data_IF_530722338537
#
_entry.id   IF_530722338537
#
_cell.length_a   1.000
_cell.length_b   1.000
_cell.length_c   1.000
_cell.angle_alpha   90.00
_cell.angle_beta   90.00
_cell.angle_gamma   90.00
#
_symmetry.space_group_name_H-M   'P 1'
#
loop_
_entity.id
_entity.type
_entity.pdbx_description
1 polymer ?
#
# COMPACT_ATOMS: atom_id res chain seq x y z
N UNK A 1 -15.93 14.78 6.00
CA UNK A 1 -14.61 14.31 6.64
C UNK A 1 -13.38 14.59 5.83
N UNK A 2 -12.42 15.30 6.37
CA UNK A 2 -11.29 15.44 5.58
C UNK A 2 -10.64 14.53 5.94
N UNK A 3 -10.14 13.58 4.57
CA UNK A 3 -8.77 12.90 4.62
C UNK A 3 -7.59 13.67 4.35
N UNK A 4 -6.56 12.84 5.27
CA UNK A 4 -5.46 13.12 5.88
C UNK A 4 -4.42 11.97 5.60
N UNK A 5 -3.20 12.44 4.66
CA UNK A 5 -1.89 11.70 4.18
C UNK A 5 -1.40 11.19 5.63
N UNK A 6 -1.34 9.98 6.35
CA UNK A 6 -0.56 9.35 7.05
C UNK A 6 0.96 8.85 6.67
N UNK A 7 0.80 8.13 5.98
CA UNK A 7 2.18 7.46 5.32
C UNK A 7 2.56 7.78 3.82
N UNK A 8 3.67 7.91 3.74
CA UNK A 8 4.39 8.03 1.85
C UNK A 8 4.66 6.74 2.00
N UNK A 9 5.05 6.29 0.88
CA UNK A 9 5.89 5.22 0.36
C UNK A 9 5.90 5.45 -0.98
N UNK A 10 8.22 5.55 -1.08
CA UNK A 10 8.95 5.58 -1.82
C UNK A 10 9.17 4.47 -2.24
N UNK A 11 9.36 4.79 -3.52
CA UNK A 11 9.98 3.41 -4.20
C UNK A 11 10.90 3.71 -5.18
N UNK A 12 12.46 2.62 -5.79
CA UNK A 12 12.83 2.89 -6.72
C UNK A 12 12.49 2.45 -7.84
N UNK A 13 12.34 3.45 -9.15
CA UNK A 13 11.69 2.99 -10.14
C UNK A 13 12.42 2.29 -11.02
N UNK A 14 13.31 2.07 -10.84
CA UNK A 14 14.28 0.91 -12.06
C UNK A 14 14.16 -0.47 -11.06
N UNK A 15 14.72 -0.51 -9.63
CA UNK A 15 14.37 -1.76 -9.33
C UNK A 15 12.92 -2.45 -9.11
N UNK A 16 12.02 -0.94 -8.89
CA UNK A 16 10.76 -1.35 -7.93
C UNK A 16 10.83 -1.43 -7.09
N UNK A 17 11.72 -2.15 -6.07
CA UNK A 17 11.72 -1.75 -4.60
C UNK A 17 11.65 -0.69 -3.67
N UNK A 18 10.91 -1.08 -2.88
CA UNK A 18 10.61 0.06 -1.74
C UNK A 18 11.95 0.45 -1.20
N UNK A 19 12.06 2.00 -1.22
CA UNK A 19 13.09 2.50 -0.77
C UNK A 19 12.96 3.05 0.72
N UNK A 20 11.93 3.40 1.05
CA UNK A 20 11.12 4.20 2.42
C UNK A 20 9.40 3.78 2.43
N UNK A 21 9.32 3.95 3.62
CA UNK A 21 8.49 4.33 3.79
C UNK A 21 8.44 5.29 5.24
N UNK A 22 7.73 6.58 4.69
CA UNK A 22 7.56 7.81 5.73
C UNK A 22 6.56 7.98 6.18
N UNK A 23 6.50 8.06 7.46
CA UNK A 23 5.04 8.71 8.48
C UNK A 23 4.91 10.56 7.77
N UNK A 24 4.01 11.38 8.07
CA UNK A 24 3.93 12.58 8.12
C UNK A 24 3.86 13.19 9.37
N UNK A 25 3.84 14.18 9.58
CA UNK A 25 3.60 15.12 10.90
C UNK A 25 2.62 14.80 11.49
N UNK A 26 1.77 15.06 10.52
CA UNK A 26 0.38 15.00 11.23
C UNK A 26 -0.12 13.38 11.86
N UNK A 27 0.51 12.58 11.59
CA UNK A 27 0.25 11.04 11.42
C UNK A 27 1.10 11.06 12.92
N UNK A 28 2.48 11.44 12.87
CA UNK A 28 2.82 11.56 14.06
C UNK A 28 2.43 11.97 15.48
N UNK A 29 2.17 13.00 14.94
CA UNK A 29 1.06 13.80 15.93
C UNK A 29 0.10 13.47 17.11
N UNK A 30 -0.34 12.11 16.71
CA UNK A 30 -1.56 11.21 16.94
C UNK A 30 -1.06 10.39 18.14
N UNK A 31 -1.91 9.89 19.07
CA UNK A 31 -1.76 8.56 20.20
C UNK A 31 -0.82 7.57 19.14
N UNK A 32 -0.19 6.96 19.88
CA UNK A 32 0.51 5.99 19.87
C UNK A 32 -0.59 4.58 18.93
N UNK A 33 -1.81 4.33 20.25
CA UNK A 33 -2.71 3.33 19.67
C UNK A 33 -3.87 3.63 18.31
N UNK A 34 -3.97 4.88 18.56
CA UNK A 34 -4.48 5.40 16.77
C UNK A 34 -3.76 5.22 15.77
N UNK A 35 -2.31 5.44 15.81
CA UNK A 35 -1.07 4.92 15.14
C UNK A 35 -0.72 3.51 14.83
N UNK A 36 -1.02 3.00 15.61
CA UNK A 36 -0.78 1.28 15.14
C UNK A 36 -2.18 0.86 14.95
N UNK A 37 -3.63 1.42 14.51
CA UNK A 37 -4.87 0.76 14.26
C UNK A 37 -4.78 1.01 12.74
N UNK A 38 -4.36 2.83 12.55
CA UNK A 38 -4.32 2.93 11.43
C UNK A 38 -3.18 1.80 10.48
N UNK A 39 -2.22 1.89 11.01
CA UNK A 39 -0.92 0.76 10.26
C UNK A 39 -1.21 -0.36 9.82
N UNK A 40 -2.46 -1.47 11.01
CA UNK A 40 -2.86 -2.39 10.90
C UNK A 40 -4.08 -1.90 9.58
N UNK A 41 -4.68 -1.48 9.90
CA UNK A 41 -5.70 -1.52 8.60
C UNK A 41 -5.00 -1.01 7.46
N UNK A 42 -3.88 -0.38 7.26
CA UNK A 42 -3.51 0.09 6.20
C UNK A 42 -2.33 -1.38 5.45
N UNK A 43 -1.98 -2.42 6.44
CA UNK A 43 -1.76 -4.22 5.87
C UNK A 43 -2.44 -4.53 5.46
N UNK A 44 -4.18 -4.32 6.08
CA UNK A 44 -4.86 -4.80 5.63
C UNK A 44 -5.62 -4.67 3.52
N UNK A 45 -5.20 -2.97 3.83
CA UNK A 45 -5.60 -2.41 2.72
C UNK A 45 -4.55 -2.53 1.46
N UNK A 46 -3.57 -2.82 1.98
CA UNK A 46 -2.51 -3.35 1.43
C UNK A 46 -2.51 -4.17 0.33
N UNK A 47 -2.78 -5.91 1.37
CA UNK A 47 -2.90 -6.60 1.03
C UNK A 47 -4.07 -6.93 -0.14
N UNK A 48 -5.62 -6.39 0.34
CA UNK A 48 -6.40 -6.20 -0.81
C UNK A 48 -5.78 -5.60 -2.33
N UNK A 49 -5.39 -4.60 -2.27
CA UNK A 49 -4.30 -4.23 -3.30
C UNK A 49 -3.69 -5.08 -3.87
N UNK A 50 -2.78 -5.70 -3.57
CA UNK A 50 -1.45 -6.62 -3.91
C UNK A 50 -2.91 -7.90 -4.57
N UNK A 51 -3.42 -8.62 -3.60
CA UNK A 51 -4.69 -9.74 -3.93
C UNK A 51 -5.32 -9.00 -5.72
N UNK A 52 -5.85 -8.05 -5.80
CA UNK A 52 -6.41 -7.65 -6.84
C UNK A 52 -5.63 -7.51 -7.87
N UNK A 53 -4.07 -6.78 -7.79
CA UNK A 53 -3.35 -6.05 -8.95
C UNK A 53 -2.88 -8.17 -9.74
N UNK A 54 -2.70 -8.93 -8.45
CA UNK A 54 -2.36 -10.23 -8.59
C UNK A 54 -3.23 -11.15 -9.66
N UNK A 55 -4.65 -10.82 -9.31
CA UNK A 55 -5.65 -11.54 -10.18
C UNK A 55 -6.16 -10.56 -11.69
N UNK A 56 -5.55 -9.75 -11.89
CA UNK A 56 -5.46 -9.02 -12.97
C UNK A 56 -4.52 -9.60 -13.86
N UNK A 57 -3.47 -10.03 -13.09
CA UNK A 57 -2.01 -10.60 -13.85
C UNK A 57 -2.45 -11.68 -14.22
N UNK A 58 -3.09 -12.48 -13.77
CA UNK A 58 -3.45 -13.84 -14.11
C UNK A 58 -4.00 -13.42 -15.07
N UNK A 59 -5.34 -12.62 -15.25
CA UNK A 59 -6.80 -12.61 -15.65
C UNK A 59 -5.92 -12.53 -17.62
N UNK A 60 -4.96 -11.25 -17.27
CA UNK A 60 -4.42 -10.94 -18.56
C UNK A 60 -3.77 -12.08 -18.81
N UNK A 61 -2.86 -12.82 -18.58
CA UNK A 61 -1.98 -13.75 -19.03
C UNK A 61 -2.92 -14.88 -19.82
N UNK A 62 -4.28 -15.28 -18.78
CA UNK A 62 -4.62 -16.07 -19.49
C UNK A 62 -5.52 -15.49 -20.87
N UNK A 63 -6.07 -14.52 -21.00
CA UNK A 63 -6.24 -13.85 -22.27
C UNK A 63 -5.17 -13.77 -22.97
N UNK A 64 -4.56 -14.25 -23.23
CA UNK A 64 -3.43 -14.16 -24.22
C UNK A 64 -3.73 -15.57 -24.53
N UNK A 65 -4.21 -16.67 -24.28
CA UNK A 65 -3.62 -17.48 -24.37
C UNK A 65 -2.35 -18.51 -24.15
N UNK A 66 -1.85 -17.95 -23.42
CA UNK A 66 -0.56 -18.72 -23.14
C UNK A 66 -0.77 -19.68 -22.37
N UNK A 67 -1.92 -20.33 -22.00
CA UNK A 67 -1.93 -21.88 -21.39
C UNK A 67 -1.39 -23.11 -22.29
#
# INVERSE_FOLDING_TARGET
MAKKIALKVYFDDETGEVDEVASTKRFEDEGPLFRMDVIKDTIIALENIYQYERSKFFMEFTERGEA
#
